data_IF_754217654251
#
_entry.id   IF_754217654251
#
_cell.length_a   1.000
_cell.length_b   1.000
_cell.length_c   1.000
_cell.angle_alpha   90.00
_cell.angle_beta   90.00
_cell.angle_gamma   90.00
#
_symmetry.space_group_name_H-M   'P 1'
#
loop_
_entity.id
_entity.type
_entity.pdbx_description
1 polymer ?
#
# COMPACT_ATOMS: atom_id res chain seq x y z
N UNK A 1 -30.49 17.58 -1.15
CA UNK A 1 -30.12 17.63 -3.15
C UNK A 1 -29.38 16.63 -2.71
N UNK A 2 -29.49 15.56 -3.71
CA UNK A 2 -29.04 14.52 -3.98
C UNK A 2 -28.09 15.12 -4.92
N UNK A 3 -26.73 13.91 -4.87
CA UNK A 3 -25.89 14.76 -5.87
C UNK A 3 -26.24 13.93 -6.85
N UNK A 4 -26.12 14.12 -8.03
CA UNK A 4 -26.50 13.69 -9.19
C UNK A 4 -25.15 12.77 -9.10
N UNK A 5 -25.22 11.57 -9.34
CA UNK A 5 -24.36 10.49 -9.35
C UNK A 5 -23.99 10.19 -11.09
N UNK A 6 -23.37 11.01 -11.38
CA UNK A 6 -23.12 11.15 -13.16
C UNK A 6 -22.31 9.99 -13.43
N UNK A 7 -22.91 9.17 -14.22
CA UNK A 7 -22.07 8.18 -14.61
C UNK A 7 -20.51 8.82 -15.31
N UNK A 8 -19.51 7.88 -14.78
CA UNK A 8 -18.32 8.49 -15.79
C UNK A 8 -18.21 7.54 -17.18
N UNK A 9 -17.53 8.45 -18.12
CA UNK A 9 -17.65 7.82 -19.12
C UNK A 9 -15.96 7.58 -19.48
N UNK A 10 -16.03 6.62 -20.48
CA UNK A 10 -14.58 6.17 -21.03
C UNK A 10 -13.47 7.10 -20.73
N UNK A 11 -12.43 6.98 -19.97
CA UNK A 11 -11.72 8.23 -19.73
C UNK A 11 -11.77 9.48 -19.88
N UNK A 12 -12.84 9.46 -18.45
CA UNK A 12 -13.48 10.51 -17.88
C UNK A 12 -13.00 10.88 -16.65
N UNK A 13 -12.27 9.48 -16.06
CA UNK A 13 -11.71 9.57 -14.58
C UNK A 13 -10.87 8.21 -14.60
N UNK A 14 -9.70 8.13 -13.88
CA UNK A 14 -8.64 7.25 -13.75
C UNK A 14 -8.93 6.53 -12.31
N UNK A 15 -8.24 5.38 -12.06
CA UNK A 15 -8.33 5.17 -10.87
C UNK A 15 -6.80 4.49 -11.00
N UNK A 16 -6.00 4.71 -9.98
CA UNK A 16 -4.65 4.60 -9.82
C UNK A 16 -3.73 3.67 -8.80
N UNK A 17 -3.30 2.94 -8.43
CA UNK A 17 -2.80 2.29 -7.29
C UNK A 17 -1.45 2.12 -7.78
N UNK A 18 -0.37 2.11 -6.41
CA UNK A 18 0.68 1.31 -6.88
C UNK A 18 1.11 0.56 -5.26
N UNK A 19 1.71 -0.35 -5.67
CA UNK A 19 2.13 -1.01 -4.03
C UNK A 19 3.56 -1.12 -4.07
N UNK A 20 4.16 -0.92 -2.88
CA UNK A 20 5.72 -0.68 -2.64
C UNK A 20 5.92 -1.44 -1.78
N UNK A 21 7.08 -2.46 -1.67
CA UNK A 21 7.66 -3.35 -0.29
C UNK A 21 8.06 -2.39 0.59
N UNK A 22 8.38 -2.40 1.98
CA UNK A 22 8.69 -1.58 3.02
C UNK A 22 10.19 -2.81 3.29
N UNK A 23 11.25 -2.03 3.21
CA UNK A 23 12.82 -2.46 3.44
C UNK A 23 12.98 -1.85 4.26
N UNK A 24 14.67 -3.00 5.12
CA UNK A 24 15.14 -2.06 5.63
C UNK A 24 16.44 -1.00 5.21
N UNK A 25 16.29 0.28 5.76
CA UNK A 25 17.47 1.12 4.92
C UNK A 25 18.99 0.36 4.72
N UNK A 26 19.25 -0.42 5.43
CA UNK A 26 20.72 -0.57 5.66
C UNK A 26 20.90 -1.79 4.56
N UNK A 27 19.85 -2.86 4.85
CA UNK A 27 20.17 -4.08 4.37
C UNK A 27 19.41 -4.20 3.48
N UNK A 28 18.21 -3.72 2.88
CA UNK A 28 17.59 -3.33 2.03
C UNK A 28 16.40 -4.86 1.87
N UNK A 29 16.42 -5.95 3.43
CA UNK A 29 15.96 -7.03 3.31
C UNK A 29 13.88 -6.30 3.74
N UNK A 30 12.96 -7.41 3.56
CA UNK A 30 12.11 -7.15 3.65
C UNK A 30 11.95 -6.80 5.14
N UNK A 31 10.77 -5.85 5.58
CA UNK A 31 10.36 -5.54 6.86
C UNK A 31 8.85 -5.29 7.00
N UNK A 32 8.43 -6.53 7.45
CA UNK A 32 6.76 -6.45 7.84
C UNK A 32 6.41 -5.80 8.59
N UNK A 33 6.39 -4.24 8.18
CA UNK A 33 5.62 -3.32 9.38
C UNK A 33 4.32 -2.24 9.05
N UNK A 34 4.13 -2.98 7.77
CA UNK A 34 2.89 -1.90 7.05
C UNK A 34 1.61 -1.24 8.19
N UNK A 35 1.28 -2.54 8.87
CA UNK A 35 0.38 -1.68 10.22
C UNK A 35 1.18 -1.59 11.27
N UNK A 36 2.33 -1.66 12.03
CA UNK A 36 3.31 -0.68 12.43
C UNK A 36 2.91 1.05 12.17
N UNK A 37 2.62 0.83 11.01
CA UNK A 37 3.55 2.13 9.75
C UNK A 37 1.44 3.05 9.73
N UNK A 38 1.08 2.05 9.33
CA UNK A 38 -0.46 2.46 9.67
C UNK A 38 -0.93 3.10 10.97
N UNK A 39 -0.11 2.64 11.78
CA UNK A 39 -1.22 2.39 12.73
C UNK A 39 -0.51 3.72 13.78
N UNK A 40 0.78 3.96 13.24
CA UNK A 40 1.80 5.34 14.15
C UNK A 40 0.54 6.48 13.18
N UNK A 41 0.16 6.67 12.33
CA UNK A 41 -0.66 7.31 11.76
C UNK A 41 -1.84 7.49 12.33
N UNK A 42 -2.77 6.46 12.41
CA UNK A 42 -4.33 6.59 12.71
C UNK A 42 -4.57 6.39 14.19
N UNK A 43 -3.11 6.32 15.29
CA UNK A 43 -2.97 5.80 16.47
C UNK A 43 -3.88 4.74 16.92
N UNK A 44 -4.69 4.16 16.04
CA UNK A 44 -5.00 2.31 16.21
C UNK A 44 -5.17 1.88 14.75
N UNK A 45 -4.79 0.37 15.14
CA UNK A 45 -4.45 -0.46 13.63
C UNK A 45 -6.03 -0.25 13.11
N UNK A 46 -5.60 0.25 12.06
CA UNK A 46 -6.20 0.38 10.46
C UNK A 46 -5.99 -0.45 9.40
N UNK A 47 -6.43 -0.56 8.48
CA UNK A 47 -6.55 -0.65 6.96
C UNK A 47 -5.97 0.59 6.08
N UNK A 48 -6.71 2.14 6.10
CA UNK A 48 -6.28 2.74 5.57
C UNK A 48 -6.02 3.86 5.91
N UNK A 49 -5.58 5.25 6.05
CA UNK A 49 -4.83 6.30 5.77
C UNK A 49 -4.98 7.05 5.43
N UNK A 50 -6.01 8.13 5.10
CA UNK A 50 -5.69 8.90 4.08
C UNK A 50 -5.67 10.60 3.89
N UNK A 51 -4.77 10.96 3.25
CA UNK A 51 -4.01 12.22 3.12
C UNK A 51 -4.46 13.22 1.75
N UNK A 52 -5.43 13.77 1.90
CA UNK A 52 -5.81 14.44 0.57
C UNK A 52 -6.46 13.55 -0.71
N UNK A 53 -5.77 13.47 -1.51
CA UNK A 53 -6.24 12.87 -3.28
C UNK A 53 -5.50 11.15 -2.87
N UNK A 54 -4.59 10.91 -1.76
CA UNK A 54 -3.78 9.85 -2.04
C UNK A 54 -4.26 8.78 -0.41
N UNK A 55 -4.55 7.61 -0.85
CA UNK A 55 -4.88 6.73 0.53
C UNK A 55 -3.51 6.14 0.74
N UNK A 56 -3.33 6.03 1.74
CA UNK A 56 -2.16 4.57 2.21
C UNK A 56 -3.11 3.53 2.74
N UNK A 57 -2.83 2.57 2.42
CA UNK A 57 -3.65 1.17 2.34
C UNK A 57 -2.40 -0.37 2.31
N UNK A 58 -3.20 -1.46 3.45
CA UNK A 58 -2.85 -2.36 4.12
C UNK A 58 -2.92 -3.08 2.62
N UNK A 59 -1.87 -4.35 2.45
CA UNK A 59 -2.08 -5.36 1.57
C UNK A 59 -1.91 -6.51 2.38
N UNK A 60 -2.06 -7.65 1.38
CA UNK A 60 -2.02 -9.10 2.02
C UNK A 60 -1.12 -9.53 2.83
N UNK A 61 0.20 -9.09 2.24
CA UNK A 61 1.87 -9.10 3.14
C UNK A 61 1.73 -7.51 3.91
N UNK A 62 2.65 -8.03 5.06
CA UNK A 62 2.95 -6.72 6.03
C UNK A 62 3.99 -5.91 5.83
N UNK A 63 4.83 -6.70 4.83
CA UNK A 63 5.80 -5.75 4.08
C UNK A 63 5.59 -5.02 2.93
N UNK A 64 4.44 -5.28 2.29
CA UNK A 64 3.71 -4.48 0.87
C UNK A 64 2.95 -3.14 1.69
N UNK A 65 2.95 -1.64 1.21
CA UNK A 65 2.16 -1.33 1.24
C UNK A 65 1.83 -0.46 0.22
N UNK A 66 0.17 -0.09 0.18
CA UNK A 66 -0.53 0.63 -1.42
C UNK A 66 -0.75 2.18 -0.79
N UNK A 67 -0.65 2.60 -1.99
CA UNK A 67 -0.72 3.94 -2.41
C UNK A 67 -1.48 3.84 -3.38
N UNK A 68 -3.26 4.58 -2.88
CA UNK A 68 -4.40 4.40 -4.05
C UNK A 68 -4.65 5.80 -4.39
N UNK A 69 -5.30 6.22 -5.59
CA UNK A 69 -6.45 7.52 -5.24
C UNK A 69 -7.07 7.35 -4.50
N UNK A 70 -7.22 8.53 -3.50
CA UNK A 70 -8.93 7.94 -2.58
C UNK A 70 -9.87 8.58 -3.31
N UNK A 71 -10.38 8.71 -4.35
CA UNK A 71 -11.14 8.99 -5.49
C UNK A 71 -10.78 8.51 -6.85
N UNK A 72 -11.71 8.27 -8.13
CA UNK A 72 -11.33 8.24 -9.44
C UNK A 72 -10.82 9.87 -9.43
N UNK A 73 -10.35 10.16 -10.31
CA UNK A 73 -9.90 11.38 -10.88
C UNK A 73 -9.51 11.66 -12.43
N UNK A 74 -10.65 12.63 -13.10
CA UNK A 74 -9.75 13.27 -14.55
C UNK A 74 -8.66 13.71 -14.62
N UNK A 75 -7.92 14.16 -13.82
CA UNK A 75 -6.60 14.97 -13.81
C UNK A 75 -5.22 14.07 -13.21
N UNK A 76 -4.83 12.88 -14.36
CA UNK A 76 -3.52 12.18 -14.63
C UNK A 76 -2.23 13.03 -13.83
N UNK A 77 -2.51 14.46 -14.20
CA UNK A 77 -0.67 15.16 -14.41
C UNK A 77 -1.04 15.32 -12.90
N UNK A 78 -1.78 15.92 -12.08
CA UNK A 78 -2.25 16.24 -10.93
C UNK A 78 -1.79 15.17 -9.76
N UNK A 79 -3.07 13.76 -10.19
CA UNK A 79 -1.91 12.38 -9.63
C UNK A 79 -1.09 12.39 -9.44
N UNK A 80 -0.08 12.70 -10.38
CA UNK A 80 1.48 11.95 -10.90
C UNK A 80 2.35 12.68 -9.71
N UNK A 81 2.15 14.17 -9.21
CA UNK A 81 2.71 14.96 -8.39
C UNK A 81 1.79 14.62 -6.78
N UNK A 82 0.58 14.38 -6.95
CA UNK A 82 0.10 13.96 -5.51
C UNK A 82 0.68 12.63 -5.05
N UNK A 83 0.72 11.85 -6.19
CA UNK A 83 1.85 10.25 -5.57
C UNK A 83 3.47 10.75 -5.25
N UNK A 84 3.82 11.15 -6.17
CA UNK A 84 5.29 11.85 -5.67
C UNK A 84 5.92 12.37 -4.46
N UNK A 85 4.55 13.36 -3.93
CA UNK A 85 4.68 13.41 -2.40
C UNK A 85 4.47 12.63 -1.42
N UNK A 86 3.20 11.89 -1.60
CA UNK A 86 3.11 10.56 -0.94
C UNK A 86 4.19 9.50 -0.68
N UNK A 87 4.67 9.18 -2.02
CA UNK A 87 5.95 8.46 -1.68
C UNK A 87 7.62 9.25 -1.12
N UNK A 88 7.37 10.29 -0.77
CA UNK A 88 8.15 11.25 -0.16
C UNK A 88 7.77 11.02 1.39
N UNK A 89 6.74 11.22 1.65
CA UNK A 89 6.08 11.64 3.03
C UNK A 89 5.92 9.89 3.45
N UNK A 90 5.60 9.39 2.77
CA UNK A 90 5.85 7.44 3.34
C UNK A 90 7.30 7.36 3.53
N UNK A 91 8.09 7.70 3.07
CA UNK A 91 9.76 7.40 3.55
C UNK A 91 9.76 8.03 4.25
N UNK A 92 9.51 9.41 4.77
CA UNK A 92 9.75 10.59 5.91
C UNK A 92 9.28 9.37 7.30
N UNK A 93 8.46 8.73 6.93
CA UNK A 93 7.12 8.49 8.30
C UNK A 93 8.25 6.95 8.79
N UNK A 94 9.18 6.23 7.75
CA UNK A 94 9.57 5.16 7.48
C UNK A 94 10.69 5.45 7.98
N UNK A 95 11.54 6.24 7.85
CA UNK A 95 12.31 6.93 8.52
C UNK A 95 12.64 6.56 10.34
N UNK A 96 11.55 6.96 10.50
CA UNK A 96 11.59 6.56 12.25
C UNK A 96 11.75 5.15 12.83
N UNK A 97 11.59 4.01 11.21
CA UNK A 97 11.66 2.81 11.63
C UNK A 97 12.65 2.17 11.24
N UNK A 98 13.71 2.80 10.59
CA UNK A 98 14.71 2.74 9.98
C UNK A 98 14.58 1.88 8.57
N UNK A 99 13.05 2.46 7.53
CA UNK A 99 12.72 1.59 6.85
C UNK A 99 13.36 2.70 5.74
N UNK A 100 12.06 2.25 4.64
CA UNK A 100 11.94 2.70 3.44
C UNK A 100 11.35 2.05 2.55
N UNK A 101 10.94 2.64 1.10
CA UNK A 101 10.01 1.79 -0.24
C UNK A 101 11.36 1.59 -1.11
N UNK A 102 11.02 0.32 -1.19
CA UNK A 102 11.64 -0.14 -2.78
C UNK A 102 11.04 0.15 -3.80
N UNK A 103 11.72 0.37 -4.82
CA UNK A 103 11.63 0.74 -6.43
C UNK A 103 11.34 0.28 -7.20
N UNK A 104 11.16 -1.38 -7.12
CA UNK A 104 10.89 -2.37 -7.84
C UNK A 104 9.84 -2.87 -7.41
N UNK A 105 9.22 -3.62 -8.97
CA UNK A 105 8.06 -4.45 -8.93
C UNK A 105 8.28 -5.72 -7.93
N UNK A 106 9.54 -6.22 -7.48
CA UNK A 106 9.45 -7.54 -6.90
C UNK A 106 10.69 -7.30 -6.21
N UNK A 107 10.83 -8.20 -5.12
CA UNK A 107 12.12 -8.16 -4.13
C UNK A 107 13.40 -8.93 -4.78
N UNK A 108 14.78 -8.53 -5.19
CA UNK A 108 15.46 -9.09 -5.55
C UNK A 108 16.23 -10.58 -5.03
N UNK A 109 15.91 -10.64 -3.86
CA UNK A 109 16.68 -11.71 -2.89
C UNK A 109 15.66 -12.26 -1.71
N UNK A 110 14.13 -11.66 -1.40
CA UNK A 110 13.62 -11.88 -0.60
C UNK A 110 13.12 -13.42 -0.90
N UNK A 111 13.63 -14.19 0.54
CA UNK A 111 12.91 -15.89 0.43
C UNK A 111 11.24 -15.50 0.67
N UNK A 112 10.26 -15.92 -0.15
CA UNK A 112 8.84 -15.77 -0.23
C UNK A 112 8.36 -16.92 0.46
N UNK A 113 8.93 -18.54 0.83
CA UNK A 113 8.50 -18.93 1.93
C UNK A 113 8.77 -18.94 3.33
N UNK A 114 9.64 -18.33 3.43
CA UNK A 114 10.37 -17.82 5.10
C UNK A 114 10.22 -16.51 5.25
N UNK A 115 9.92 -15.45 4.51
CA UNK A 115 9.97 -14.21 4.73
C UNK A 115 8.80 -13.72 4.72
N UNK A 116 7.82 -13.91 4.14
CA UNK A 116 6.39 -13.55 4.04
C UNK A 116 5.33 -13.56 5.41
N UNK A 117 5.19 -12.46 5.59
CA UNK A 117 4.09 -12.71 6.85
C UNK A 117 3.10 -11.97 6.52
N UNK A 118 1.96 -12.44 6.38
CA UNK A 118 0.80 -11.85 6.24
C UNK A 118 0.36 -10.93 7.20
N UNK A 119 -1.05 -10.06 6.32
CA UNK A 119 -1.89 -9.38 7.14
C UNK A 119 -2.74 -9.37 8.44
N UNK A 120 -2.67 -8.98 9.42
CA UNK A 120 -3.38 -10.30 10.23
C UNK A 120 -4.42 -9.57 11.25
N UNK A 121 -5.56 -8.53 10.39
CA UNK A 121 -6.03 -7.60 10.65
C UNK A 121 -7.46 -7.88 9.78
N UNK A 122 -7.63 -6.15 9.60
CA UNK A 122 -8.97 -6.44 8.80
C UNK A 122 -9.26 -7.48 7.45
N UNK A 123 -10.34 -7.98 7.12
CA UNK A 123 -10.04 -9.76 5.98
C UNK A 123 -8.64 -10.41 6.05
N UNK A 124 -8.51 -10.41 7.26
CA UNK A 124 -7.58 -11.84 7.69
C UNK A 124 -7.95 -12.76 7.09
N UNK A 125 -9.47 -13.06 7.02
CA UNK A 125 -10.14 -14.03 6.68
C UNK A 125 -10.05 -14.53 5.47
N UNK A 126 -10.49 -13.59 4.66
CA UNK A 126 -10.34 -13.47 3.24
C UNK A 126 -8.64 -14.10 2.96
N UNK A 127 -7.99 -13.61 3.27
CA UNK A 127 -6.58 -13.89 3.25
C UNK A 127 -5.99 -14.67 3.71
N UNK A 128 -6.50 -15.47 4.74
CA UNK A 128 -6.31 -16.75 4.95
C UNK A 128 -6.83 -18.13 3.68
N UNK A 129 -8.28 -17.46 3.47
CA UNK A 129 -8.59 -18.19 2.43
C UNK A 129 -8.08 -18.62 1.03
N UNK A 130 -7.81 -17.16 0.36
CA UNK A 130 -6.45 -17.03 -0.63
C UNK A 130 -5.53 -18.02 -0.54
N UNK A 131 -4.72 -17.53 0.65
CA UNK A 131 -3.75 -18.69 1.15
C UNK A 131 -3.81 -20.15 1.15
N UNK A 132 -4.90 -20.45 1.47
CA UNK A 132 -5.14 -21.78 1.45
C UNK A 132 -5.30 -22.57 -0.06
N UNK A 133 -5.84 -21.30 -0.81
CA UNK A 133 -6.13 -22.22 -2.02
C UNK A 133 -5.40 -21.94 -3.29
N UNK A 134 -4.20 -20.65 -3.27
CA UNK A 134 -3.32 -20.67 -4.34
C UNK A 134 -1.98 -20.38 -3.63
N UNK A 135 -1.34 -20.76 -2.22
CA UNK A 135 -0.30 -20.60 -1.48
C UNK A 135 0.27 -19.08 -1.70
N UNK A 136 -0.34 -18.06 -1.13
CA UNK A 136 -0.29 -16.61 -1.30
C UNK A 136 1.75 -16.60 -0.61
N UNK A 137 2.40 -17.31 -0.69
CA UNK A 137 4.08 -17.00 -0.35
C UNK A 137 4.37 -16.48 -1.31
N UNK A 138 4.90 -16.64 -2.77
CA UNK A 138 5.25 -16.08 -3.62
C UNK A 138 5.14 -14.48 -3.50
N UNK A 139 5.81 -14.23 -4.54
CA UNK A 139 6.50 -12.75 -5.42
C UNK A 139 5.36 -11.82 -5.76
N UNK A 140 3.90 -11.94 -5.54
CA UNK A 140 3.24 -11.65 -6.05
C UNK A 140 2.78 -12.21 -8.16
#
# INVERSE_FOLDING_TARGET
MKAEESHLHLFQAYGIELEYMIVDVETLDVKPIADEVLKSLAGEITSDVTFGNVTWSNELALHVIELKCTAPTGDLIQLAEDFMDAVQQMNRVLAEFKAQLMPTAAHPWMDPETETVRWPHDNAEIYATYDRIFDCKGHG
#
